data_IF_753340827195
#
_entry.id   IF_753340827195
#
_cell.length_a   1.000
_cell.length_b   1.000
_cell.length_c   1.000
_cell.angle_alpha   90.00
_cell.angle_beta   90.00
_cell.angle_gamma   90.00
#
_symmetry.space_group_name_H-M   'P 1'
#
loop_
_entity.id
_entity.type
_entity.pdbx_description
1 polymer ?
#
# COMPACT_ATOMS: atom_id res chain seq x y z
N UNK A 1 10.19 3.60 -16.50
CA UNK A 1 10.51 3.81 -14.77
C UNK A 1 11.82 4.71 -14.31
N UNK A 2 11.43 5.86 -14.03
CA UNK A 2 12.60 6.99 -13.64
C UNK A 2 13.44 6.21 -12.13
N UNK A 3 14.95 6.18 -11.99
CA UNK A 3 15.40 6.18 -10.54
C UNK A 3 15.27 7.34 -9.19
N UNK A 4 13.98 7.15 -8.69
CA UNK A 4 14.28 8.33 -7.30
C UNK A 4 14.47 7.94 -6.09
N UNK A 5 15.80 7.31 -6.34
CA UNK A 5 16.61 7.18 -5.00
C UNK A 5 17.18 8.43 -4.29
N UNK A 6 17.21 9.37 -5.47
CA UNK A 6 17.48 10.96 -4.94
C UNK A 6 16.79 11.95 -3.66
N UNK A 7 15.40 11.37 -4.40
CA UNK A 7 14.04 11.83 -3.66
C UNK A 7 14.07 10.70 -2.19
N UNK A 8 13.67 9.23 -2.17
CA UNK A 8 13.29 8.14 -1.37
C UNK A 8 14.60 8.37 -0.30
N UNK A 9 15.93 8.57 -0.76
CA UNK A 9 16.99 8.67 0.23
C UNK A 9 17.68 10.28 0.92
N UNK A 10 16.48 10.86 0.59
CA UNK A 10 16.89 12.67 1.27
C UNK A 10 15.41 13.20 1.73
N UNK A 11 14.51 12.74 0.91
CA UNK A 11 13.17 13.59 1.18
C UNK A 11 12.04 12.52 2.34
N UNK A 12 11.37 12.86 3.17
CA UNK A 12 10.83 12.21 4.20
C UNK A 12 11.47 10.56 4.25
N UNK A 13 12.65 10.55 4.71
CA UNK A 13 13.19 9.55 5.17
C UNK A 13 12.75 9.39 6.97
N UNK A 14 12.82 9.81 7.68
CA UNK A 14 12.02 9.58 9.42
C UNK A 14 11.15 11.32 9.26
N UNK A 15 9.87 10.66 10.16
CA UNK A 15 8.96 10.97 10.83
C UNK A 15 9.38 11.19 12.49
N UNK A 16 9.82 12.00 13.02
CA UNK A 16 9.89 11.71 14.26
C UNK A 16 11.34 11.19 14.43
N UNK A 17 11.54 11.17 15.98
CA UNK A 17 13.06 10.99 16.31
C UNK A 17 12.75 9.37 16.51
N UNK A 18 11.69 8.99 17.09
CA UNK A 18 11.79 7.38 17.60
C UNK A 18 11.60 6.34 16.30
N UNK A 19 12.20 6.59 15.25
CA UNK A 19 11.93 5.57 14.12
C UNK A 19 12.49 4.38 14.19
N UNK A 20 11.99 3.32 13.89
CA UNK A 20 12.27 1.85 14.36
C UNK A 20 12.61 1.25 13.25
N UNK A 21 11.79 1.26 12.09
CA UNK A 21 11.88 1.17 10.68
C UNK A 21 11.86 1.96 9.59
N UNK A 22 12.53 2.48 9.08
CA UNK A 22 12.59 3.26 7.80
C UNK A 22 12.20 3.00 6.45
N UNK A 23 12.06 3.78 5.66
CA UNK A 23 12.00 3.05 3.71
C UNK A 23 13.53 2.62 3.75
N UNK A 24 14.53 3.05 3.92
CA UNK A 24 15.65 2.30 3.58
C UNK A 24 16.03 1.68 4.51
N UNK A 25 17.26 0.60 3.98
CA UNK A 25 17.09 -0.72 4.74
C UNK A 25 18.82 -1.08 3.91
N UNK A 26 19.30 -2.32 4.61
CA UNK A 26 20.50 -2.57 4.40
C UNK A 26 22.17 -1.81 4.37
N UNK A 27 23.10 -2.10 3.97
CA UNK A 27 24.10 -1.69 3.85
C UNK A 27 24.22 -0.41 2.58
N UNK A 28 23.81 -0.79 1.34
CA UNK A 28 23.02 0.27 -0.03
C UNK A 28 22.13 1.36 0.66
N UNK A 29 21.39 1.08 1.82
CA UNK A 29 20.52 1.62 1.81
C UNK A 29 19.60 2.20 0.41
N UNK A 30 19.15 0.73 0.67
CA UNK A 30 17.79 1.01 -0.71
C UNK A 30 16.63 1.37 -0.11
N UNK A 31 14.91 1.87 -0.46
CA UNK A 31 13.86 1.89 -0.02
C UNK A 31 13.28 0.78 -0.56
N UNK A 32 13.74 -0.10 0.34
CA UNK A 32 12.81 -1.78 0.38
C UNK A 32 12.00 -2.05 1.28
N UNK A 33 11.82 -1.28 1.96
CA UNK A 33 10.65 -1.30 3.33
C UNK A 33 9.66 -0.94 2.84
N UNK A 34 8.78 -1.46 2.83
CA UNK A 34 6.70 -0.96 2.58
C UNK A 34 6.36 -0.28 3.69
N UNK A 35 6.79 -0.93 5.28
CA UNK A 35 6.31 -0.61 6.34
C UNK A 35 7.13 0.31 7.19
N UNK A 36 6.68 1.25 7.55
CA UNK A 36 7.39 2.19 8.34
C UNK A 36 6.91 1.77 9.97
N UNK A 37 7.79 1.86 11.03
CA UNK A 37 7.56 1.70 12.71
C UNK A 37 8.13 2.53 13.41
N UNK A 38 7.68 3.08 14.31
CA UNK A 38 7.65 4.15 15.03
C UNK A 38 7.54 3.54 16.55
N UNK A 39 8.43 4.07 17.68
CA UNK A 39 8.59 3.41 18.65
C UNK A 39 7.70 4.73 19.61
N UNK A 40 6.87 3.99 20.57
CA UNK A 40 6.04 4.64 21.48
C UNK A 40 6.92 5.45 22.66
N UNK A 41 8.17 4.73 22.77
CA UNK A 41 9.17 5.51 24.02
C UNK A 41 10.79 5.09 23.63
N UNK A 42 11.19 6.16 24.77
CA UNK A 42 13.01 5.99 23.95
C UNK A 42 13.14 4.23 24.64
N UNK A 43 12.50 3.51 25.48
CA UNK A 43 12.81 2.16 25.82
C UNK A 43 12.90 0.72 24.62
N UNK A 44 12.35 1.62 23.60
CA UNK A 44 12.24 1.00 22.24
C UNK A 44 11.84 -0.84 22.16
N UNK A 45 10.97 -0.51 22.65
CA UNK A 45 9.98 -2.13 22.58
C UNK A 45 8.79 -2.29 21.74
N UNK A 46 7.90 -1.59 22.61
CA UNK A 46 6.73 -0.78 21.69
C UNK A 46 6.47 -0.13 21.01
N UNK A 47 5.67 -0.44 19.65
CA UNK A 47 5.44 0.67 18.54
C UNK A 47 4.46 0.47 18.02
N UNK A 48 4.42 1.45 17.15
CA UNK A 48 2.78 1.78 16.03
C UNK A 48 4.15 1.00 14.76
N UNK A 49 2.78 0.91 13.75
CA UNK A 49 3.38 -0.23 12.24
C UNK A 49 2.35 0.81 11.25
N UNK A 50 2.83 1.40 10.40
CA UNK A 50 1.83 1.70 8.88
C UNK A 50 2.47 1.18 8.22
N UNK A 51 1.44 1.28 6.85
CA UNK A 51 1.80 0.61 5.64
C UNK A 51 0.50 1.50 4.43
N UNK A 52 0.81 1.33 3.51
CA UNK A 52 0.12 1.81 2.39
C UNK A 52 -0.39 0.85 1.48
N UNK A 53 -0.87 0.77 0.69
CA UNK A 53 -1.46 0.00 -0.31
C UNK A 53 -2.03 0.96 -1.47
N UNK A 54 -2.34 0.59 -2.77
CA UNK A 54 -2.80 1.29 -4.00
C UNK A 54 -2.69 0.47 -5.08
N UNK A 55 -4.43 0.24 -5.79
CA UNK A 55 -3.67 -0.30 -7.05
C UNK A 55 -4.73 0.12 -8.54
N UNK A 56 -4.64 1.67 -8.49
CA UNK A 56 -5.01 2.44 -9.93
C UNK A 56 -4.69 1.65 -10.91
N UNK A 57 -3.61 0.35 -11.71
CA UNK A 57 -3.74 -0.08 -12.67
C UNK A 57 -4.83 -0.89 -12.97
N UNK A 58 -5.20 -1.46 -11.83
CA UNK A 58 -6.52 -2.69 -11.66
C UNK A 58 -7.71 -2.08 -11.22
N UNK A 59 -7.83 -0.75 -10.71
CA UNK A 59 -8.93 -0.14 -10.63
C UNK A 59 -9.19 0.39 -12.07
N UNK A 60 -9.02 0.34 -12.80
CA UNK A 60 -9.16 0.74 -14.34
C UNK A 60 -10.20 -0.12 -15.18
N UNK A 61 -9.47 -1.90 -14.86
CA UNK A 61 -10.37 -2.62 -15.19
C UNK A 61 -11.41 -3.77 -14.39
N UNK A 62 -10.74 -3.16 -13.51
CA UNK A 62 -11.82 -3.92 -12.41
C UNK A 62 -12.21 -2.92 -11.17
N UNK A 63 -12.83 -1.72 -10.66
CA UNK A 63 -12.95 -0.72 -9.66
C UNK A 63 -12.66 -2.24 -8.29
N UNK A 64 -13.45 -3.24 -8.20
CA UNK A 64 -13.46 -4.39 -7.24
C UNK A 64 -12.45 -4.71 -6.81
N UNK A 65 -11.88 -5.39 -7.85
CA UNK A 65 -10.63 -5.88 -8.14
C UNK A 65 -9.40 -4.86 -7.55
N UNK A 66 -9.28 -3.76 -8.06
CA UNK A 66 -8.47 -2.56 -7.78
C UNK A 66 -8.52 -1.86 -6.10
N UNK A 67 -9.96 -2.21 -5.35
CA UNK A 67 -9.87 -1.99 -4.15
C UNK A 67 -9.67 -3.59 -3.28
N UNK A 68 -10.03 -4.69 -3.85
CA UNK A 68 -8.84 -5.60 -2.96
C UNK A 68 -7.86 -5.74 -2.80
N UNK A 69 -7.45 -4.98 -3.60
CA UNK A 69 -5.85 -5.28 -3.86
C UNK A 69 -4.80 -4.24 -3.30
N UNK A 70 -5.74 -2.66 -3.25
CA UNK A 70 -5.33 -2.23 -2.21
C UNK A 70 -5.13 -2.01 -1.22
N UNK A 71 -6.25 -3.26 -0.60
CA UNK A 71 -6.54 -3.65 0.94
C UNK A 71 -5.16 -4.54 1.18
N UNK A 72 -4.95 -5.56 0.27
CA UNK A 72 -4.41 -6.53 -0.05
C UNK A 72 -2.60 -5.92 0.44
N UNK A 73 -2.35 -5.29 -1.01
CA UNK A 73 -1.06 -4.89 -0.46
C UNK A 73 -0.68 -4.07 0.74
N UNK A 74 -1.63 -3.23 0.85
CA UNK A 74 -1.07 -2.41 2.57
C UNK A 74 -1.48 -3.46 3.49
N UNK A 75 -1.92 -4.65 3.84
CA UNK A 75 -1.78 -5.75 4.67
C UNK A 75 -0.19 -6.51 4.18
N UNK A 76 0.06 -7.03 3.07
CA UNK A 76 1.18 -7.69 3.13
C UNK A 76 2.40 -6.95 3.09
N UNK A 77 2.22 -5.32 3.08
CA UNK A 77 3.54 -4.67 3.19
C UNK A 77 3.43 -4.36 4.92
N UNK A 78 2.78 -4.69 5.75
CA UNK A 78 2.89 -4.76 7.00
C UNK A 78 2.80 -6.27 7.50
N UNK A 79 2.88 -7.00 7.06
CA UNK A 79 2.59 -8.57 7.42
C UNK A 79 3.83 -8.76 8.09
N UNK A 80 5.22 -8.57 7.88
CA UNK A 80 6.45 -8.80 8.35
C UNK A 80 6.60 -8.00 9.84
N UNK A 81 5.49 -7.32 10.59
CA UNK A 81 5.86 -6.59 11.46
C UNK A 81 4.75 -7.16 12.80
N UNK A 82 5.04 -7.51 14.02
CA UNK A 82 4.61 -8.56 15.08
C UNK A 82 2.98 -7.31 15.56
N UNK A 83 2.47 -7.29 15.00
CA UNK A 83 1.08 -6.88 15.17
C UNK A 83 0.82 -7.44 16.39
N UNK A 84 0.31 -6.74 17.08
CA UNK A 84 -0.64 -7.05 18.54
C UNK A 84 -2.28 -7.66 17.91
N UNK A 85 -2.43 -8.73 18.27
CA UNK A 85 -3.58 -9.19 17.76
C UNK A 85 -3.87 -10.06 16.27
N UNK A 86 -2.79 -9.42 15.71
CA UNK A 86 -2.34 -10.22 14.16
C UNK A 86 -3.39 -9.20 13.00
N UNK A 87 -4.40 -10.08 12.31
CA UNK A 87 -5.08 -9.12 11.01
C UNK A 87 -5.94 -8.12 11.77
N UNK A 88 -6.68 -8.86 13.19
CA UNK A 88 -7.80 -8.24 14.00
C UNK A 88 -7.43 -7.19 14.81
N UNK A 89 -6.08 -6.69 15.10
CA UNK A 89 -5.18 -5.41 15.97
C UNK A 89 -5.11 -4.08 14.75
N UNK A 90 -5.40 -4.78 13.40
CA UNK A 90 -5.11 -3.94 12.16
C UNK A 90 -6.23 -2.78 12.30
N UNK A 91 -6.09 -1.69 12.14
CA UNK A 91 -7.06 -0.41 11.88
C UNK A 91 -7.04 0.15 10.49
N UNK A 92 -7.67 0.40 9.69
CA UNK A 92 -7.61 0.58 8.22
C UNK A 92 -8.09 2.36 7.63
N UNK A 93 -7.64 3.11 6.97
CA UNK A 93 -8.05 4.16 6.30
C UNK A 93 -8.05 4.34 5.07
N UNK A 94 -9.35 4.39 4.32
CA UNK A 94 -9.32 4.41 3.35
C UNK A 94 -9.51 6.12 2.16
N UNK A 95 -8.71 6.27 1.70
CA UNK A 95 -8.40 7.56 0.99
C UNK A 95 -9.01 7.38 -0.51
N UNK A 96 -10.53 7.54 -1.26
CA UNK A 96 -10.99 7.60 -2.07
C UNK A 96 -10.54 8.85 -3.33
N UNK A 97 -10.10 8.42 -4.39
CA UNK A 97 -10.21 9.68 -5.07
C UNK A 97 -10.81 9.26 -6.46
N UNK A 98 -11.42 9.39 -7.22
CA UNK A 98 -12.69 9.39 -8.42
C UNK A 98 -12.76 10.68 -8.94
N UNK A 99 -13.14 10.38 -10.33
CA UNK A 99 -13.98 11.23 -11.04
C UNK A 99 -15.24 11.46 -11.46
N UNK A 100 -15.61 11.06 -10.28
CA UNK A 100 -17.28 11.11 -10.42
C UNK A 100 -18.23 11.75 -11.10
N UNK A 101 -18.06 12.92 -11.40
CA UNK A 101 -18.70 13.48 -12.62
C UNK A 101 -18.61 13.41 -13.67
N UNK A 102 -17.97 12.00 -14.15
CA UNK A 102 -18.05 11.46 -15.58
C UNK A 102 -19.00 10.45 -15.42
N UNK A 103 -19.62 9.96 -16.35
CA UNK A 103 -20.68 9.10 -16.54
C UNK A 103 -20.55 7.83 -16.34
N UNK A 104 -20.85 7.05 -15.50
CA UNK A 104 -20.74 5.72 -15.00
C UNK A 104 -19.80 6.01 -13.79
N UNK A 105 -18.49 6.66 -14.02
CA UNK A 105 -17.83 6.84 -12.57
C UNK A 105 -18.31 6.72 -11.21
N UNK A 106 -19.69 6.92 -10.89
CA UNK A 106 -20.06 7.48 -9.59
C UNK A 106 -20.75 5.55 -9.01
N UNK A 107 -21.30 4.52 -10.21
CA UNK A 107 -21.62 3.61 -9.91
C UNK A 107 -20.53 2.47 -10.06
N UNK A 108 -19.43 2.79 -10.84
CA UNK A 108 -18.17 2.55 -10.63
C UNK A 108 -17.40 2.28 -8.80
N UNK A 109 -17.35 3.61 -8.28
CA UNK A 109 -17.08 3.87 -7.26
C UNK A 109 -17.85 3.55 -6.32
N UNK A 110 -19.42 3.06 -6.20
CA UNK A 110 -20.55 2.22 -5.52
C UNK A 110 -19.82 0.82 -5.38
N UNK A 111 -19.63 -0.02 -6.50
CA UNK A 111 -18.65 -1.21 -6.62
C UNK A 111 -17.59 -1.21 -5.94
N UNK A 112 -16.73 -0.15 -5.93
CA UNK A 112 -15.44 -0.36 -5.66
C UNK A 112 -15.62 -0.68 -4.13
N UNK A 113 -16.61 0.02 -3.30
CA UNK A 113 -16.35 0.44 -1.65
C UNK A 113 -17.32 -0.28 -1.64
N UNK A 114 -18.25 -1.42 -2.18
CA UNK A 114 -18.55 -2.43 -1.59
C UNK A 114 -18.04 -3.48 -1.66
N UNK A 115 -17.07 -3.78 -2.55
CA UNK A 115 -15.97 -5.14 -2.63
C UNK A 115 -15.31 -4.72 -1.20
N UNK A 116 -14.65 -3.60 -1.05
CA UNK A 116 -13.80 -3.52 -0.55
C UNK A 116 -14.27 -3.56 0.92
N UNK A 117 -15.53 -3.15 1.18
CA UNK A 117 -16.31 -3.30 2.72
C UNK A 117 -16.60 -4.94 3.12
N UNK A 118 -16.81 -5.91 1.67
CA UNK A 118 -17.01 -7.18 1.93
C UNK A 118 -15.98 -7.99 2.18
N UNK A 119 -14.86 -7.48 1.11
CA UNK A 119 -13.26 -7.94 2.03
C UNK A 119 -12.65 -7.37 3.19
N UNK A 120 -13.20 -6.33 3.44
CA UNK A 120 -12.90 -5.95 5.09
C UNK A 120 -13.10 -6.68 6.10
N UNK A 121 -14.91 -7.30 5.59
CA UNK A 121 -15.98 -7.68 6.95
C UNK A 121 -15.14 -9.21 6.98
N UNK A 122 -15.18 -9.87 5.73
CA UNK A 122 -14.09 -11.36 5.25
C UNK A 122 -13.35 -11.17 6.22
N UNK A 123 -12.21 -10.37 6.30
CA UNK A 123 -10.99 -10.53 7.14
C UNK A 123 -11.02 -9.92 8.49
N UNK A 124 -12.32 -9.38 9.04
CA UNK A 124 -13.04 -8.97 10.19
C UNK A 124 -11.44 -7.92 11.10
N UNK A 125 -11.66 -7.32 9.73
CA UNK A 125 -10.41 -5.51 10.08
C UNK A 125 -11.62 -4.64 9.77
N UNK A 126 -11.51 -3.53 10.40
CA UNK A 126 -12.47 -2.50 10.35
C UNK A 126 -12.02 -1.00 9.41
N UNK A 127 -12.47 -0.37 8.75
CA UNK A 127 -12.06 1.15 8.08
C UNK A 127 -12.81 2.17 8.82
N UNK A 128 -12.26 2.57 10.21
CA UNK A 128 -13.05 3.83 10.73
C UNK A 128 -13.39 4.94 9.58
N UNK A 129 -12.17 5.52 9.16
CA UNK A 129 -11.87 6.22 8.34
C UNK A 129 -11.65 6.42 7.21
N UNK A 130 -12.25 7.84 6.81
CA UNK A 130 -12.60 7.80 5.46
C UNK A 130 -12.27 8.72 5.24
N UNK A 131 -11.41 9.17 3.42
CA UNK A 131 -11.47 10.78 3.02
C UNK A 131 -11.66 10.59 1.50
N UNK A 132 -12.78 11.49 0.95
CA UNK A 132 -12.51 11.37 -0.66
C UNK A 132 -12.79 12.76 -1.18
N UNK A 133 -12.05 12.47 -2.64
CA UNK A 133 -11.63 13.58 -3.67
C UNK A 133 -12.56 13.06 -4.51
N UNK A 134 -13.60 13.15 -5.16
CA UNK A 134 -14.61 13.29 -6.28
C UNK A 134 -15.00 13.39 -7.27
N UNK A 135 -14.21 14.84 -7.41
CA UNK A 135 -14.00 15.84 -8.64
C UNK A 135 -12.20 15.44 -9.35
N UNK A 136 -11.67 14.27 -9.07
CA UNK A 136 -10.44 14.34 -10.26
C UNK A 136 -10.31 14.32 -11.20
N UNK A 137 -10.51 15.39 -12.22
CA UNK A 137 -10.19 15.86 -13.13
C UNK A 137 -9.90 16.88 -13.87
N UNK A 138 -8.45 17.06 -14.10
CA UNK A 138 -7.52 18.21 -14.76
C UNK A 138 -8.39 18.84 -16.15
N UNK A 139 -8.97 19.85 -16.35
CA UNK A 139 -9.18 20.47 -17.30
C UNK A 139 -8.19 21.30 -18.23
N UNK A 140 -7.92 21.63 -19.46
CA UNK A 140 -6.99 22.34 -19.84
C UNK A 140 -7.62 23.42 -20.77
N UNK A 141 -7.08 24.52 -20.57
CA UNK A 141 -7.43 25.38 -21.81
C UNK A 141 -8.05 25.32 -23.08
N UNK A 142 -7.14 24.02 -23.86
CA UNK A 142 -7.71 23.87 -25.30
C UNK A 142 -8.89 22.87 -25.12
N UNK A 143 -9.57 22.96 -23.82
CA UNK A 143 -11.06 21.77 -23.99
C UNK A 143 -10.55 20.55 -23.48
N UNK A 144 -9.37 20.23 -23.86
CA UNK A 144 -9.02 18.56 -23.22
C UNK A 144 -9.40 18.97 -21.69
N UNK A 145 -9.45 17.30 -21.00
CA UNK A 145 -9.82 16.69 -20.08
C UNK A 145 -8.99 15.58 -19.56
N UNK A 146 -8.26 15.35 -18.88
CA UNK A 146 -7.74 14.47 -18.02
C UNK A 146 -8.30 13.66 -16.78
N UNK A 147 -8.92 12.34 -16.79
CA UNK A 147 -9.18 11.93 -15.54
C UNK A 147 -8.57 11.18 -14.88
N UNK A 148 -8.53 11.46 -13.46
CA UNK A 148 -7.76 10.38 -12.77
C UNK A 148 -8.13 9.06 -13.17
N UNK A 149 -7.57 7.68 -12.61
CA UNK A 149 -8.14 6.35 -12.37
C UNK A 149 -8.70 6.61 -11.03
N UNK A 150 -10.14 5.95 -11.16
CA UNK A 150 -10.83 5.43 -9.59
C UNK A 150 -9.98 4.48 -9.02
N UNK A 151 -9.70 5.68 -7.93
CA UNK A 151 -8.48 4.57 -6.65
C UNK A 151 -8.87 5.08 -5.56
N UNK A 152 -8.71 3.74 -4.61
CA UNK A 152 -8.41 3.71 -3.12
C UNK A 152 -7.08 3.49 -2.83
N UNK A 153 -6.46 4.44 -1.80
CA UNK A 153 -5.46 4.30 -0.97
C UNK A 153 -6.04 3.79 0.52
N UNK A 154 -5.47 2.65 0.85
CA UNK A 154 -5.51 1.97 1.95
C UNK A 154 -4.07 2.29 2.80
N UNK A 155 -4.55 2.81 3.88
CA UNK A 155 -3.35 3.16 4.93
C UNK A 155 -3.66 2.28 6.15
N UNK A 156 -2.73 1.30 6.61
CA UNK A 156 -2.48 0.38 7.55
C UNK A 156 -2.39 1.31 9.12
N UNK A 157 -2.61 1.31 10.18
CA UNK A 157 -1.77 1.40 11.48
C UNK A 157 -2.74 -0.27 12.01
N UNK A 158 -1.22 -0.02 13.27
CA UNK A 158 -1.41 -1.15 14.16
C UNK A 158 -0.30 -1.21 15.20
N UNK A 159 -0.77 -1.82 16.52
CA UNK A 159 0.26 -1.38 17.59
C UNK A 159 1.35 -2.44 17.77
N UNK A 160 2.51 -2.56 17.53
CA UNK A 160 3.83 -3.77 17.73
C UNK A 160 4.14 -4.17 19.22
N UNK A 161 3.84 -4.94 19.52
CA UNK A 161 4.75 -5.22 20.76
C UNK A 161 5.83 -5.54 20.96
N UNK A 162 6.96 -5.94 19.87
CA UNK A 162 8.28 -5.85 20.00
C UNK A 162 8.91 -5.16 18.68
N UNK A 163 9.13 -3.80 18.70
CA UNK A 163 9.83 -3.52 17.37
C UNK A 163 10.92 -4.12 16.91
N UNK A 164 11.99 -4.61 17.74
CA UNK A 164 13.15 -5.34 17.61
C UNK A 164 12.75 -6.32 16.89
N UNK A 165 11.70 -7.03 17.19
CA UNK A 165 11.22 -8.49 15.51
C UNK A 165 10.51 -8.00 13.87
N UNK A 166 10.56 -6.72 14.08
CA UNK A 166 10.16 -6.41 12.76
C UNK A 166 11.35 -6.85 11.64
N UNK A 167 11.16 -7.51 10.52
CA UNK A 167 11.80 -8.56 9.88
C UNK A 167 11.90 -7.04 8.58
N UNK A 168 12.88 -6.68 7.67
CA UNK A 168 13.14 -6.43 7.17
C UNK A 168 13.29 -6.78 5.73
N UNK A 169 13.61 -6.33 4.57
CA UNK A 169 13.73 -7.28 3.12
C UNK A 169 15.43 -7.43 2.98
N UNK A 170 16.34 -7.05 3.89
CA UNK A 170 17.93 -7.41 3.79
C UNK A 170 17.56 -8.99 4.69
N UNK A 171 18.34 -9.75 3.33
CA UNK A 171 18.28 -10.91 3.13
C UNK A 171 20.02 -11.27 4.31
N UNK A 172 19.56 -12.25 5.36
CA UNK A 172 20.72 -12.36 6.72
C UNK A 172 21.32 -13.72 6.16
N UNK A 173 23.09 -13.75 6.09
CA UNK A 173 24.03 -14.86 5.94
C UNK A 173 23.84 -15.89 6.75
N UNK A 174 22.36 -16.41 6.93
CA UNK A 174 22.45 -17.50 7.80
C UNK A 174 22.25 -18.57 6.79
N UNK A 175 22.98 -19.80 7.79
CA UNK A 175 23.55 -21.03 6.79
C UNK A 175 21.89 -21.92 7.04
N UNK A 176 21.75 -22.71 6.09
CA UNK A 176 20.54 -23.68 5.91
C UNK A 176 19.18 -22.29 5.57
N UNK A 177 19.32 -21.35 5.17
CA UNK A 177 18.45 -20.38 4.82
C UNK A 177 17.69 -20.95 3.22
N UNK A 178 16.30 -20.80 3.20
CA UNK A 178 15.86 -21.39 1.83
C UNK A 178 15.09 -20.17 1.79
N UNK A 179 15.26 -19.79 0.52
CA UNK A 179 13.93 -18.71 -0.78
C UNK A 179 12.84 -19.96 -0.67
N UNK A 180 11.55 -19.26 -0.37
CA UNK A 180 10.35 -19.67 -0.74
C UNK A 180 9.33 -18.92 -1.58
N UNK A 181 9.32 -19.51 -2.72
CA UNK A 181 8.06 -18.61 -3.76
C UNK A 181 6.57 -19.40 -3.82
N UNK A 182 5.77 -18.12 -3.43
CA UNK A 182 4.30 -18.37 -2.93
C UNK A 182 3.92 -17.79 -4.17
N UNK A 183 3.16 -18.48 -5.22
CA UNK A 183 2.21 -18.51 -6.43
C UNK A 183 1.04 -18.27 -5.87
N UNK A 184 0.79 -17.40 -6.18
CA UNK A 184 -1.21 -17.04 -6.52
C UNK A 184 -2.04 -16.97 -7.28
N UNK A 185 -1.00 -16.97 -8.65
CA UNK A 185 -1.23 -16.49 -9.78
C UNK A 185 -1.68 -17.68 -10.54
N UNK A 186 -3.20 -17.58 -10.84
CA UNK A 186 -4.01 -18.64 -11.81
C UNK A 186 -3.98 -18.62 -13.02
N UNK A 187 -3.50 -17.13 -13.63
CA UNK A 187 -3.68 -16.86 -15.14
C UNK A 187 -2.28 -16.89 -15.73
N UNK A 188 -2.15 -17.41 -16.98
CA UNK A 188 -0.89 -17.32 -17.79
C UNK A 188 -0.08 -15.95 -17.13
N UNK A 189 1.47 -16.17 -17.75
CA UNK A 189 2.37 -14.61 -17.49
C UNK A 189 2.25 -14.29 -18.55
N UNK A 190 1.53 -13.40 -18.36
CA UNK A 190 1.60 -12.17 -19.29
C UNK A 190 1.73 -10.61 -18.49
N UNK A 191 2.16 -9.99 -19.73
CA UNK A 191 3.04 -8.31 -19.12
C UNK A 191 2.07 -7.75 -19.80
N UNK A 192 1.02 -7.67 -20.16
CA UNK A 192 0.15 -6.41 -20.84
C UNK A 192 0.07 -5.44 -19.50
N UNK A 193 -0.04 -4.37 -19.34
CA UNK A 193 -0.04 -3.31 -18.27
C UNK A 193 1.05 -3.23 -17.28
N UNK A 194 2.05 -4.02 -17.52
CA UNK A 194 3.06 -4.05 -16.62
C UNK A 194 3.87 -2.52 -17.10
N UNK A 195 5.17 -2.26 -15.88
CA UNK A 195 5.89 -1.17 -15.80
C UNK A 195 6.77 -1.19 -17.61
N UNK A 196 7.37 -2.98 -17.30
CA UNK A 196 7.98 -3.19 -18.31
C UNK A 196 7.46 -3.17 -19.60
N UNK A 197 6.02 -3.25 -19.66
CA UNK A 197 5.28 -3.23 -21.31
C UNK A 197 4.85 -1.82 -21.59
N UNK A 198 5.15 -0.68 -20.87
CA UNK A 198 5.21 0.55 -20.80
C UNK A 198 6.67 1.09 -21.59
N UNK A 199 7.63 0.38 -21.15
CA UNK A 199 8.73 1.17 -21.23
C UNK A 199 8.86 0.58 -22.38
N UNK A 200 8.93 -0.60 -23.32
CA UNK A 200 9.05 -1.04 -24.17
C UNK A 200 8.35 -0.99 -25.54
N UNK A 201 6.98 -0.76 -25.25
CA UNK A 201 6.43 0.04 -26.71
C UNK A 201 6.27 1.59 -26.60
#
# INVERSE_FOLDING_TARGET
VACKDFLTNKVDRSVTGKIATQQCCGEIQLPLNDCGVVALDYQGKRGIATSIGHAPAVGLISPENGSIMSIAEALTNVVLTPIEGGLEGISLSANWMWPCKNAGEDARLYRAVEAASDFAQALRINIPTRKDSLSMTQKYKNGDSVYSPGTVIISTVGEVQDIRKTVTPVVKPVEDSVLVYVDFGKSGQKLGGSALAQIVN
#
